data_IF_405658385056
#
_entry.id   IF_405658385056
#
_cell.length_a   1.000
_cell.length_b   1.000
_cell.length_c   1.000
_cell.angle_alpha   90.00
_cell.angle_beta   90.00
_cell.angle_gamma   90.00
#
_symmetry.space_group_name_H-M   'P 1'
#
loop_
_entity.id
_entity.type
_entity.pdbx_description
1 polymer ?
#
# COMPACT_ATOMS: atom_id res chain seq x y z
N UNK A 1 -16.55 -3.76 0.11
CA UNK A 1 -15.82 -2.41 -0.27
C UNK A 1 -14.98 -2.74 0.40
N UNK A 2 -12.99 -3.33 -0.11
CA UNK A 2 -12.10 -3.22 1.08
C UNK A 2 -11.27 -2.08 0.12
N UNK A 3 -10.13 -2.15 1.36
CA UNK A 3 -8.57 -1.41 0.37
C UNK A 3 -7.23 -1.94 0.56
N UNK A 4 -6.67 -1.64 -0.49
CA UNK A 4 -5.40 -2.58 -0.52
C UNK A 4 -4.57 -2.13 0.76
N UNK A 5 -3.52 -2.81 1.18
CA UNK A 5 -2.55 -2.88 2.72
C UNK A 5 -1.53 -3.35 1.83
N UNK A 6 -0.29 -2.72 2.40
CA UNK A 6 1.09 -2.96 2.38
C UNK A 6 1.51 -2.70 4.19
N UNK A 7 1.88 -4.11 4.32
CA UNK A 7 2.73 -4.40 5.58
C UNK A 7 3.71 -3.99 5.09
N UNK A 8 4.95 -3.05 6.09
CA UNK A 8 6.16 -3.20 5.81
C UNK A 8 6.57 -4.49 6.65
N UNK A 9 8.07 -4.90 6.72
CA UNK A 9 8.79 -5.92 7.31
C UNK A 9 8.96 -5.06 8.72
N UNK A 10 8.70 -4.10 9.21
CA UNK A 10 8.49 -3.59 10.72
C UNK A 10 7.45 -3.90 10.80
N UNK A 11 6.36 -4.18 10.75
CA UNK A 11 4.50 -4.22 10.79
C UNK A 11 4.06 -3.23 10.67
N UNK A 12 4.27 -2.18 10.10
CA UNK A 12 3.65 -0.78 9.81
C UNK A 12 2.89 -1.06 8.52
N UNK A 13 1.42 -1.12 8.89
CA UNK A 13 0.26 -0.90 7.64
C UNK A 13 0.20 0.18 7.18
N UNK A 14 -0.06 0.57 5.63
CA UNK A 14 -0.43 1.18 4.71
C UNK A 14 -1.74 0.75 3.86
N UNK A 15 -2.38 2.19 4.26
CA UNK A 15 -3.42 1.82 2.82
C UNK A 15 -2.64 2.05 1.69
N UNK A 16 -2.82 1.41 0.34
CA UNK A 16 -3.10 1.96 -0.65
C UNK A 16 -3.37 2.91 -1.37
N UNK A 17 -3.14 4.22 -1.69
CA UNK A 17 -3.79 5.07 -2.37
C UNK A 17 -3.98 4.87 -3.77
N UNK A 18 -5.18 4.25 -4.21
CA UNK A 18 -5.82 3.76 -6.17
C UNK A 18 -4.26 3.63 -6.43
N UNK A 19 -3.98 2.25 -6.11
CA UNK A 19 -2.99 1.37 -6.48
C UNK A 19 -2.90 1.16 -8.22
N UNK A 20 -1.91 0.67 -8.89
CA UNK A 20 -1.87 0.11 -10.02
C UNK A 20 -2.82 -1.40 -9.84
N UNK A 21 -3.60 -2.00 -10.88
CA UNK A 21 -4.51 -3.29 -10.71
C UNK A 21 -3.24 -4.37 -10.49
N UNK A 22 -1.98 -4.62 -10.91
CA UNK A 22 -0.99 -5.33 -10.63
C UNK A 22 -0.75 -5.03 -9.21
N UNK A 23 -0.91 -4.35 -8.61
CA UNK A 23 -0.68 -4.47 -6.64
C UNK A 23 -2.29 -5.30 -5.93
N UNK A 24 -3.38 -5.38 -6.52
CA UNK A 24 -4.47 -5.27 -6.36
C UNK A 24 -5.05 -7.14 -6.33
N UNK A 25 -3.91 -7.54 -5.63
CA UNK A 25 -3.93 -9.20 -5.55
C UNK A 25 -2.82 -9.45 -4.63
N UNK A 26 -3.09 -10.51 -3.19
CA UNK A 26 -2.31 -11.12 -2.44
C UNK A 26 -0.92 -11.49 -3.19
N UNK A 27 0.23 -10.71 -2.44
CA UNK A 27 1.65 -10.87 -3.09
C UNK A 27 2.57 -11.20 -2.05
N UNK A 28 3.35 -11.99 -2.20
CA UNK A 28 4.04 -12.05 -0.81
C UNK A 28 5.36 -11.00 -0.23
N UNK A 29 6.11 -10.54 -1.55
CA UNK A 29 7.45 -9.41 -1.33
C UNK A 29 7.07 -8.71 -2.69
N UNK A 30 6.83 -7.28 -1.94
CA UNK A 30 6.96 -6.14 -2.54
C UNK A 30 7.79 -4.96 -2.37
N UNK A 31 8.49 -4.05 -3.71
CA UNK A 31 9.40 -2.97 -3.16
C UNK A 31 8.38 -1.73 -3.71
N UNK A 32 7.87 -1.30 -3.03
CA UNK A 32 7.24 0.10 -3.20
C UNK A 32 7.92 1.28 -2.64
N UNK A 33 7.83 2.49 -4.05
CA UNK A 33 8.43 3.75 -3.79
C UNK A 33 7.31 4.60 -4.08
N UNK A 34 7.26 5.21 -2.85
CA UNK A 34 5.78 6.16 -2.60
C UNK A 34 5.95 7.40 -1.99
N UNK A 35 4.85 7.97 -1.80
CA UNK A 35 4.68 9.44 -1.01
C UNK A 35 3.69 8.82 0.48
N UNK A 36 4.32 9.27 1.32
CA UNK A 36 3.17 9.12 2.37
C UNK A 36 2.12 10.15 2.68
N UNK A 37 0.58 10.24 2.72
CA UNK A 37 -0.05 11.30 2.40
C UNK A 37 -0.72 11.40 4.24
N UNK A 38 -0.27 12.30 4.77
CA UNK A 38 -0.17 12.35 6.50
C UNK A 38 -1.60 13.24 6.41
N UNK A 39 -2.23 14.05 4.96
CA UNK A 39 -3.16 14.83 5.19
C UNK A 39 -4.59 14.17 5.16
N UNK A 40 -4.13 13.20 4.83
CA UNK A 40 -5.89 11.98 4.28
C UNK A 40 -6.14 11.29 5.09
N UNK A 41 -7.45 11.32 5.53
CA UNK A 41 -8.08 10.00 6.44
C UNK A 41 -9.37 9.57 5.56
N UNK A 42 -8.68 8.26 5.70
CA UNK A 42 -9.57 7.68 4.60
C UNK A 42 -10.83 6.58 5.89
N UNK A 43 -11.78 6.34 4.79
CA UNK A 43 -12.54 5.39 6.07
C UNK A 43 -12.44 4.45 6.86
N UNK A 44 -11.40 3.31 6.28
CA UNK A 44 -10.63 2.39 6.95
C UNK A 44 -9.90 2.62 8.12
N UNK A 45 -9.23 3.64 7.78
CA UNK A 45 -8.21 4.09 9.18
C UNK A 45 -7.44 2.67 9.67
N UNK A 46 -6.72 2.24 8.71
CA UNK A 46 -5.96 1.08 9.24
C UNK A 46 -4.56 1.51 9.00
N UNK A 47 -3.98 2.67 8.80
CA UNK A 47 -2.96 3.43 8.94
C UNK A 47 -2.60 4.34 8.05
N UNK A 48 -1.44 5.02 7.77
CA UNK A 48 -1.44 6.21 6.72
C UNK A 48 -1.69 5.72 5.65
N UNK A 49 -2.04 6.80 4.51
CA UNK A 49 -1.87 6.41 3.28
C UNK A 49 -0.70 6.41 2.56
N UNK A 50 -0.74 5.58 1.52
CA UNK A 50 0.82 5.72 0.55
C UNK A 50 0.24 5.76 -0.69
N UNK A 51 0.55 6.65 -0.97
CA UNK A 51 0.42 7.36 -3.22
C UNK A 51 1.81 6.17 -3.63
N UNK A 52 1.44 4.66 -4.30
CA UNK A 52 2.60 4.49 -5.11
C UNK A 52 2.69 5.34 -6.16
N UNK A 53 4.21 5.48 -5.99
CA UNK A 53 4.74 6.33 -7.36
C UNK A 53 5.44 5.07 -8.40
N UNK A 54 6.01 3.83 -7.65
CA UNK A 54 6.96 2.91 -8.53
C UNK A 54 6.75 1.46 -7.67
N UNK A 55 6.67 0.35 -8.00
CA UNK A 55 6.52 -0.65 -7.45
C UNK A 55 7.19 -2.03 -8.19
N UNK A 56 8.10 -2.74 -7.35
CA UNK A 56 8.46 -4.09 -8.24
C UNK A 56 8.49 -5.14 -7.40
N UNK A 57 7.64 -6.08 -7.94
CA UNK A 57 7.32 -7.27 -7.60
C UNK A 57 8.60 -8.47 -7.39
N UNK A 58 8.72 -8.78 -6.19
CA UNK A 58 10.02 -9.40 -5.60
C UNK A 58 9.57 -11.28 -5.72
N UNK A 59 7.91 -11.42 -5.13
CA UNK A 59 7.67 -12.63 -5.11
C UNK A 59 6.04 -12.55 -5.26
N UNK A 60 5.57 -13.47 -5.83
CA UNK A 60 4.20 -13.53 -6.39
C UNK A 60 3.62 -14.91 -5.64
#
# INVERSE_FOLDING_TARGET
MGVWALVSEEGQTYELWNPPSDLCHPLETVLIEGTVQEEIMTIAMIGPVLKVNHFTILSS
#
